data_IF_619929026530
#
_entry.id   IF_619929026530
#
_cell.length_a   1.000
_cell.length_b   1.000
_cell.length_c   1.000
_cell.angle_alpha   90.00
_cell.angle_beta   90.00
_cell.angle_gamma   90.00
#
_symmetry.space_group_name_H-M   'P 1'
#
loop_
_entity.id
_entity.type
_entity.pdbx_description
1 polymer ?
#
# COMPACT_ATOMS: atom_id res chain seq x y z
N UNK A 1 23.23 -26.17 -7.87
CA UNK A 1 21.14 -25.68 -7.92
C UNK A 1 21.51 -24.31 -7.98
N UNK A 2 21.01 -22.85 -8.40
CA UNK A 2 21.13 -21.70 -7.65
C UNK A 2 19.44 -21.74 -7.05
N UNK A 3 19.25 -21.48 -5.86
CA UNK A 3 17.92 -20.96 -5.16
C UNK A 3 17.16 -19.93 -5.98
N UNK A 4 16.24 -20.79 -6.89
CA UNK A 4 14.93 -19.21 -6.83
C UNK A 4 14.26 -18.49 -5.70
N UNK A 5 14.12 -17.40 -5.77
CA UNK A 5 12.86 -16.71 -5.32
C UNK A 5 11.70 -16.75 -5.23
N UNK A 6 10.87 -17.90 -4.53
CA UNK A 6 9.09 -17.67 -4.86
C UNK A 6 8.47 -16.34 -4.48
N UNK A 7 7.31 -15.99 -5.28
CA UNK A 7 6.56 -14.97 -4.95
C UNK A 7 5.52 -15.72 -3.56
N UNK A 8 5.04 -14.64 -2.78
CA UNK A 8 4.35 -15.26 -1.47
C UNK A 8 2.67 -15.98 -2.34
N UNK A 9 2.71 -15.79 -3.64
CA UNK A 9 1.56 -16.21 -4.39
C UNK A 9 1.63 -17.30 -4.73
N UNK A 10 2.74 -17.51 -5.09
CA UNK A 10 3.27 -19.14 -5.31
C UNK A 10 2.79 -20.33 -4.84
N UNK A 11 3.14 -19.39 -3.05
CA UNK A 11 3.11 -20.86 -1.99
C UNK A 11 1.59 -20.87 -1.94
N UNK A 12 0.48 -19.80 -1.95
CA UNK A 12 -0.89 -20.20 -2.12
C UNK A 12 -1.93 -21.21 -3.01
N UNK A 13 -1.00 -21.15 -4.41
CA UNK A 13 -0.86 -21.98 -5.70
C UNK A 13 -0.73 -23.38 -5.45
N UNK A 14 0.61 -23.39 -4.73
CA UNK A 14 0.99 -24.67 -4.71
C UNK A 14 -0.05 -25.50 -3.40
N UNK A 15 0.24 -24.49 -2.33
CA UNK A 15 -1.07 -25.51 -1.48
C UNK A 15 -2.24 -26.17 -1.75
N UNK A 16 -2.62 -24.83 -2.59
CA UNK A 16 -4.05 -25.20 -3.68
C UNK A 16 -4.09 -26.36 -4.41
N UNK A 17 -3.22 -26.14 -5.40
CA UNK A 17 -2.89 -27.36 -6.48
C UNK A 17 -1.23 -27.47 -7.06
N UNK A 18 -0.62 -28.47 -6.73
CA UNK A 18 0.53 -28.19 -7.14
C UNK A 18 0.90 -28.27 -8.93
N UNK A 19 0.17 -29.04 -9.35
CA UNK A 19 -0.33 -29.08 -11.04
C UNK A 19 -0.42 -27.18 -11.29
N UNK A 20 -1.46 -27.26 -11.05
CA UNK A 20 -1.44 -25.54 -11.19
C UNK A 20 -0.53 -24.48 -10.99
N UNK A 21 0.33 -24.50 -9.94
CA UNK A 21 1.82 -23.96 -9.19
C UNK A 21 2.71 -24.99 -10.69
N UNK A 22 3.17 -25.96 -11.16
CA UNK A 22 4.04 -26.11 -11.72
C UNK A 22 3.61 -25.59 -13.10
N UNK A 23 2.54 -25.80 -13.65
CA UNK A 23 2.38 -24.96 -14.84
C UNK A 23 2.57 -23.10 -15.21
N UNK A 24 2.00 -22.52 -14.06
CA UNK A 24 2.35 -21.47 -13.56
C UNK A 24 4.20 -21.33 -13.90
N UNK A 25 4.75 -22.31 -13.08
CA UNK A 25 6.11 -22.16 -12.96
C UNK A 25 6.99 -22.38 -14.45
N UNK A 26 6.07 -22.63 -15.54
CA UNK A 26 6.43 -23.34 -17.11
C UNK A 26 5.71 -22.10 -17.70
N UNK A 27 5.31 -21.27 -17.26
CA UNK A 27 5.02 -19.80 -17.58
C UNK A 27 3.08 -20.23 -18.92
N UNK A 28 2.83 -21.19 -18.26
CA UNK A 28 1.47 -21.46 -18.54
C UNK A 28 0.39 -20.15 -18.41
N UNK A 29 -0.32 -19.42 -18.84
CA UNK A 29 -1.12 -18.39 -18.44
C UNK A 29 -2.32 -19.33 -17.24
N UNK A 30 -2.73 -18.27 -16.76
CA UNK A 30 -4.16 -18.53 -15.95
C UNK A 30 -5.24 -18.22 -16.78
N UNK A 31 -6.40 -19.40 -16.68
CA UNK A 31 -7.42 -19.16 -18.09
C UNK A 31 -8.35 -17.86 -16.95
N UNK A 32 -8.04 -17.40 -15.55
CA UNK A 32 -8.73 -16.42 -14.60
C UNK A 32 -8.35 -15.23 -14.86
N UNK A 33 -8.12 -14.89 -15.87
CA UNK A 33 -7.14 -13.34 -16.47
C UNK A 33 -8.01 -12.43 -16.49
N UNK A 34 -9.21 -12.35 -16.37
CA UNK A 34 -10.24 -11.12 -15.93
C UNK A 34 -10.33 -10.91 -14.74
N UNK A 35 -10.41 -12.15 -13.79
CA UNK A 35 -10.71 -11.58 -12.09
C UNK A 35 -9.23 -11.38 -11.56
N UNK A 36 -8.01 -11.56 -12.28
CA UNK A 36 -6.67 -11.32 -11.99
C UNK A 36 -6.47 -9.92 -12.12
N UNK A 37 -6.99 -9.37 -13.60
CA UNK A 37 -7.49 -7.91 -14.10
C UNK A 37 -7.68 -7.26 -13.22
N UNK A 38 -9.19 -7.91 -12.98
CA UNK A 38 -10.03 -6.78 -12.13
C UNK A 38 -9.20 -6.50 -10.31
N UNK A 39 -8.99 -7.46 -9.78
CA UNK A 39 -7.73 -7.76 -8.59
C UNK A 39 -6.76 -6.53 -8.66
N UNK A 40 -6.30 -6.31 -9.85
CA UNK A 40 -5.29 -5.40 -10.12
C UNK A 40 -5.80 -3.84 -10.21
N UNK A 41 -6.41 -4.00 -11.11
CA UNK A 41 -7.55 -2.53 -10.94
C UNK A 41 -7.67 -1.99 -9.58
N UNK A 42 -8.35 -2.92 -8.65
CA UNK A 42 -8.80 -2.68 -7.76
C UNK A 42 -7.77 -2.33 -6.67
N UNK A 43 -6.63 -2.68 -6.89
CA UNK A 43 -5.55 -2.58 -5.84
C UNK A 43 -4.78 -1.41 -6.03
N UNK A 44 -4.93 -1.07 -7.44
CA UNK A 44 -4.56 0.38 -7.87
C UNK A 44 -4.97 1.40 -7.52
N UNK A 45 -6.51 1.08 -7.56
CA UNK A 45 -7.62 2.13 -7.22
C UNK A 45 -7.62 2.32 -5.39
N UNK A 46 -7.33 1.54 -5.25
CA UNK A 46 -7.01 1.11 -3.48
C UNK A 46 -6.05 2.03 -2.70
N UNK A 47 -4.72 1.98 -3.72
CA UNK A 47 -3.82 2.49 -3.54
C UNK A 47 -3.61 3.77 -3.50
N UNK A 48 -4.41 4.19 -4.76
CA UNK A 48 -4.30 5.86 -4.61
C UNK A 48 -4.87 6.33 -3.86
N UNK A 49 -5.93 5.73 -3.19
CA UNK A 49 -6.06 6.51 -1.70
C UNK A 49 -6.09 5.92 -0.59
N UNK A 50 -5.03 4.76 -0.37
CA UNK A 50 -4.24 5.17 0.63
C UNK A 50 -3.42 6.62 0.80
N UNK A 51 -2.16 6.76 -0.40
CA UNK A 51 -1.63 7.64 -0.76
C UNK A 51 -1.91 9.19 -0.41
N UNK A 52 -3.24 9.38 -0.98
CA UNK A 52 -3.94 10.35 -0.41
C UNK A 52 -4.68 10.83 0.81
N UNK A 53 -4.75 9.23 1.32
CA UNK A 53 -4.71 9.33 2.97
C UNK A 53 -3.56 9.77 3.70
N UNK A 54 -2.80 9.31 3.34
CA UNK A 54 -1.17 9.42 3.89
C UNK A 54 -0.94 11.06 3.69
N UNK A 55 -0.97 11.60 2.47
CA UNK A 55 -0.68 12.88 2.05
C UNK A 55 -1.38 13.56 3.10
N UNK A 56 -2.60 13.64 3.38
CA UNK A 56 -3.82 14.43 3.68
C UNK A 56 -3.43 14.36 5.26
N UNK A 57 -2.98 13.06 5.81
CA UNK A 57 -2.78 12.78 7.61
C UNK A 57 -1.24 14.08 7.84
N UNK A 58 -0.10 13.70 6.63
CA UNK A 58 0.79 14.79 7.08
C UNK A 58 0.97 15.86 6.81
N UNK A 59 -0.42 16.48 5.96
CA UNK A 59 -0.77 17.76 5.56
C UNK A 59 -1.67 17.88 6.69
N UNK A 60 -2.37 17.18 7.31
CA UNK A 60 -2.86 17.67 8.81
C UNK A 60 -2.10 17.97 10.19
N UNK A 61 -1.03 17.44 10.45
CA UNK A 61 -0.15 17.22 11.77
C UNK A 61 0.84 18.47 11.00
N UNK A 62 1.44 19.26 9.69
CA UNK A 62 1.77 19.93 9.80
C UNK A 62 1.04 21.56 9.40
N UNK A 63 0.01 21.17 9.44
CA UNK A 63 -1.12 22.96 9.65
C UNK A 63 -1.19 22.54 11.53
N UNK A 64 -1.36 21.55 12.21
CA UNK A 64 -1.66 21.20 13.52
C UNK A 64 -0.15 21.96 13.96
N UNK A 65 0.50 21.09 13.95
CA UNK A 65 2.51 22.06 14.21
C UNK A 65 2.22 23.46 13.83
N UNK A 66 1.81 24.54 12.96
CA UNK A 66 1.69 25.53 12.87
C UNK A 66 0.74 26.66 13.67
N UNK A 67 -0.38 25.56 13.89
CA UNK A 67 -1.33 26.17 14.93
C UNK A 67 -0.84 26.68 16.18
N UNK A 68 -0.26 25.13 16.77
CA UNK A 68 0.60 25.44 17.93
C UNK A 68 1.64 26.18 17.86
N UNK A 69 2.30 26.83 17.25
CA UNK A 69 3.30 27.38 17.05
C UNK A 69 2.43 28.49 17.16
N UNK A 70 1.85 29.13 16.76
CA UNK A 70 1.20 30.34 16.37
C UNK A 70 0.62 30.73 17.80
N UNK A 71 -0.19 29.93 18.69
CA UNK A 71 -0.62 29.77 19.44
C UNK A 71 0.13 30.24 20.52
N UNK A 72 1.32 29.57 20.83
CA UNK A 72 2.61 29.46 21.85
C UNK A 72 2.93 31.21 21.31
N UNK A 73 3.39 31.20 20.30
CA UNK A 73 4.12 32.95 20.33
C UNK A 73 3.11 33.72 20.77
N UNK A 74 1.66 33.49 20.67
CA UNK A 74 0.81 34.78 20.73
C UNK A 74 0.41 34.46 22.48
N UNK A 75 0.21 33.62 23.00
CA UNK A 75 0.29 33.71 24.49
C UNK A 75 1.63 34.18 25.16
N UNK A 76 2.56 33.96 24.96
CA UNK A 76 4.14 34.45 24.99
C UNK A 76 4.17 35.82 25.20
N UNK A 77 3.31 36.68 24.04
CA UNK A 77 3.31 38.38 24.06
C UNK A 77 2.44 38.77 24.75
N UNK A 78 1.05 38.08 24.86
CA UNK A 78 0.43 38.40 25.99
C UNK A 78 0.54 37.99 27.19
N UNK A 79 1.06 37.29 27.82
CA UNK A 79 1.41 36.77 29.11
C UNK A 79 3.15 37.60 29.72
N UNK A 80 3.70 37.93 28.89
CA UNK A 80 5.50 38.20 28.85
C UNK A 80 5.56 39.41 28.56
N UNK A 81 5.01 39.98 27.51
CA UNK A 81 5.09 41.36 26.48
C UNK A 81 3.79 42.46 27.60
#
# INVERSE_FOLDING_TARGET
MRKRTIRASEIGTYLYCKRAWWYQSQGVESSNQQEMSGGTAYHHTHGKNVLKGMLLRVFAWLVLALALVLLASWLTDKLLG
#
